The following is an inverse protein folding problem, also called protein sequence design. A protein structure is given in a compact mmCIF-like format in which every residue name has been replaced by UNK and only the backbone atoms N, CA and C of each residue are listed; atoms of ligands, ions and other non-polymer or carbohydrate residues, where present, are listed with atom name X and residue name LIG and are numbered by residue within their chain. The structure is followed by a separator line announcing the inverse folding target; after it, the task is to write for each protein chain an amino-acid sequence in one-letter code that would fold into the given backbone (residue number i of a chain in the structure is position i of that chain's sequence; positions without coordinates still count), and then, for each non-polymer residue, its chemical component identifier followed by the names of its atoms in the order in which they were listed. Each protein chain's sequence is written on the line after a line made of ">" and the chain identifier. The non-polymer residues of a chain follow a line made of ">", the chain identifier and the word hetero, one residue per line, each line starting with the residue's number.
data_IF_760504346302
#
_entry.id   IF_760504346302
#
_cell.length_a   1.000
_cell.length_b   1.000
_cell.length_c   1.000
_cell.angle_alpha   90.00
_cell.angle_beta   90.00
_cell.angle_gamma   90.00
#
_symmetry.space_group_name_H-M   'P 1'
#
loop_
_entity.id
_entity.type
_entity.pdbx_description
1 polymer ?
#
# COMPACT_ATOMS: atom_id res chain seq x y z
N UNK A 1 11.88 14.17 -7.96
CA UNK A 1 11.75 13.47 -6.62
C UNK A 1 11.81 11.87 -6.71
N UNK A 2 11.93 11.01 -5.92
CA UNK A 2 11.69 9.82 -5.41
C UNK A 2 10.99 9.25 -4.59
N UNK A 3 10.03 8.46 -5.37
CA UNK A 3 8.44 7.99 -4.26
C UNK A 3 9.40 7.00 -4.43
N UNK A 4 8.68 6.46 -2.85
CA UNK A 4 8.98 4.56 -2.62
C UNK A 4 7.53 3.97 -1.96
N UNK A 5 7.69 3.25 -3.17
CA UNK A 5 6.04 2.08 -2.94
C UNK A 5 6.29 0.28 -2.50
N UNK A 6 5.49 0.49 -2.36
CA UNK A 6 5.06 -1.23 -1.71
C UNK A 6 3.84 -1.66 -2.17
N UNK A 7 4.16 -3.24 -2.86
CA UNK A 7 2.57 -3.95 -3.18
C UNK A 7 2.11 -4.41 -1.71
N UNK A 8 0.79 -4.39 -1.70
CA UNK A 8 0.04 -5.10 -0.81
C UNK A 8 -0.31 -6.45 -1.35
N UNK A 9 -0.01 -7.24 -1.42
CA UNK A 9 -0.34 -8.89 -1.49
C UNK A 9 -1.77 -9.29 -0.34
N UNK A 10 -2.38 -10.29 -1.00
CA UNK A 10 -3.17 -11.30 0.06
C UNK A 10 -2.87 -12.36 -0.04
N UNK A 11 -3.64 -13.39 1.14
CA UNK A 11 -3.49 -15.00 0.67
C UNK A 11 -5.08 -14.96 0.36
N UNK A 12 -5.53 -15.25 -0.64
CA UNK A 12 -7.01 -15.87 -0.57
C UNK A 12 -7.38 -17.01 -0.03
N UNK A 13 -6.45 -17.89 0.25
CA UNK A 13 -7.06 -19.47 0.24
C UNK A 13 -5.71 -19.42 0.98
N UNK A 14 -5.95 -19.79 2.36
CA UNK A 14 -4.91 -20.18 3.49
C UNK A 14 -4.07 -21.49 3.16
N UNK A 15 -4.77 -22.61 2.55
CA UNK A 15 -4.00 -24.00 1.87
C UNK A 15 -3.13 -23.11 0.80
N UNK A 16 -3.09 -22.13 0.20
CA UNK A 16 -2.27 -21.94 -0.79
C UNK A 16 -0.97 -21.07 -0.58
N UNK A 17 0.20 -21.54 -0.63
CA UNK A 17 1.86 -20.32 -0.71
C UNK A 17 1.71 -19.14 -1.53
N UNK A 18 0.54 -18.77 -2.46
CA UNK A 18 0.87 -18.30 -3.27
C UNK A 18 0.16 -16.95 -3.11
N UNK A 19 0.55 -15.76 -2.77
CA UNK A 19 0.25 -14.48 -2.38
C UNK A 19 -0.44 -13.85 -4.12
N UNK A 20 -1.60 -12.76 -3.95
CA UNK A 20 -2.00 -12.04 -4.89
C UNK A 20 -2.06 -10.90 -4.38
N UNK A 21 -1.14 -10.19 -5.38
CA UNK A 21 -1.15 -8.55 -5.36
C UNK A 21 -2.58 -7.91 -5.53
N UNK A 22 -3.20 -6.73 -4.22
CA UNK A 22 -4.50 -6.56 -4.76
C UNK A 22 -4.12 -5.00 -4.26
N UNK A 23 -2.89 -4.19 -4.00
CA UNK A 23 -2.76 -3.04 -4.08
C UNK A 23 -1.24 -2.50 -4.06
N UNK A 24 -1.26 -0.99 -4.08
CA UNK A 24 -0.38 -0.67 -3.71
C UNK A 24 0.29 0.64 -3.12
N UNK A 25 0.75 0.41 -2.03
CA UNK A 25 1.07 2.10 -1.29
C UNK A 25 2.15 3.46 -1.89
N UNK A 26 2.35 4.07 -1.73
CA UNK A 26 3.00 4.73 -2.68
C UNK A 26 3.24 6.23 -1.37
N UNK A 27 4.43 6.32 -0.83
CA UNK A 27 5.25 7.03 -0.20
C UNK A 27 5.69 8.10 -1.14
N UNK A 28 5.53 9.82 -0.83
CA UNK A 28 5.87 10.67 -1.60
C UNK A 28 6.90 11.58 -0.59
N UNK A 29 7.92 12.31 -1.20
CA UNK A 29 8.86 12.98 -0.17
C UNK A 29 8.31 14.73 0.78
N UNK A 30 7.02 14.38 0.32
CA UNK A 30 6.53 16.20 1.02
C UNK A 30 6.16 15.83 2.35
N UNK A 31 6.83 17.48 3.19
CA UNK A 31 6.85 17.34 4.69
C UNK A 31 5.37 17.14 5.20
N UNK A 32 4.41 16.27 4.67
CA UNK A 32 3.22 16.00 4.88
C UNK A 32 2.49 14.48 4.80
N UNK A 33 1.64 14.30 5.17
CA UNK A 33 0.76 12.99 4.55
C UNK A 33 0.91 12.45 3.22
N UNK A 34 2.07 12.17 2.79
CA UNK A 34 2.44 12.44 1.47
C UNK A 34 2.50 10.28 1.32
N UNK A 35 0.91 10.20 1.55
CA UNK A 35 1.07 8.77 1.21
C UNK A 35 -0.64 8.65 0.66
N UNK A 36 -0.38 7.79 -0.58
CA UNK A 36 -1.81 7.27 -1.21
C UNK A 36 -1.85 5.62 -1.28
N UNK A 37 -3.07 5.35 -1.06
CA UNK A 37 -3.37 3.35 -1.24
C UNK A 37 -4.39 3.45 -2.39
N UNK A 38 -3.78 2.40 -3.29
CA UNK A 38 -4.27 2.16 -4.26
C UNK A 38 -4.99 0.40 -4.24
N UNK A 39 -5.99 0.39 -4.74
CA UNK A 39 -6.54 -1.19 -4.55
C UNK A 39 -7.57 -1.35 -6.13
N UNK A 40 -7.33 -2.93 -5.95
CA UNK A 40 -7.97 -3.49 -7.26
C UNK A 40 -9.56 -2.98 -7.15
N UNK A 41 -10.38 -2.51 -7.91
CA UNK A 41 -11.59 -2.26 -7.96
C UNK A 41 -11.84 -4.21 -8.25
N UNK A 42 -12.67 -4.66 -7.15
CA UNK A 42 -13.10 -6.18 -7.12
C UNK A 42 -14.54 -6.08 -6.06
N UNK A 43 -15.24 -7.30 -6.50
CA UNK A 43 -16.46 -7.40 -5.18
C UNK A 43 -16.10 -8.92 -4.61
N UNK A 44 -14.43 -9.47 -4.63
CA UNK A 44 -13.98 -10.00 -3.30
C UNK A 44 -13.73 -9.52 -2.11
N UNK A 45 -14.61 -10.04 -1.00
CA UNK A 45 -14.72 -9.72 0.20
C UNK A 45 -13.22 -9.61 0.94
N UNK A 46 -12.31 -10.44 0.58
CA UNK A 46 -10.93 -10.59 0.75
C UNK A 46 -9.93 -8.55 0.41
N UNK A 47 -10.47 -8.50 -0.84
CA UNK A 47 -9.83 -7.50 -1.07
C UNK A 47 -10.31 -5.98 -0.76
N UNK A 48 -11.83 -6.12 -0.35
CA UNK A 48 -12.62 -5.12 0.43
C UNK A 48 -12.35 -4.91 1.66
N UNK A 49 -12.21 -6.04 2.08
CA UNK A 49 -11.35 -5.99 3.44
C UNK A 49 -10.17 -5.70 3.72
N UNK A 50 -9.38 -5.79 3.12
CA UNK A 50 -7.94 -4.95 2.76
C UNK A 50 -8.01 -3.71 2.28
N UNK A 51 -9.20 -3.29 1.41
CA UNK A 51 -9.19 -1.68 1.52
C UNK A 51 -9.11 -0.96 2.70
N UNK A 52 -10.39 -1.62 3.18
CA UNK A 52 -10.71 -0.78 4.44
C UNK A 52 -9.82 -0.67 5.06
N UNK A 53 -8.87 -2.20 5.39
CA UNK A 53 -7.95 -1.77 6.45
C UNK A 53 -6.99 -0.85 6.53
N UNK A 54 -6.88 -0.25 5.02
CA UNK A 54 -5.89 0.76 4.26
C UNK A 54 -6.29 1.99 4.73
N UNK A 55 -7.60 1.84 4.32
CA UNK A 55 -8.56 3.41 4.65
C UNK A 55 -8.14 4.03 6.19
N UNK A 56 -8.50 2.47 7.04
CA UNK A 56 -8.64 2.58 8.63
C UNK A 56 -6.91 3.59 9.08
N UNK A 57 -6.28 2.68 8.31
CA UNK A 57 -4.53 3.72 8.56
C UNK A 57 -4.98 5.25 8.30
N UNK A 58 -5.00 5.61 7.09
CA UNK A 58 -5.38 6.86 6.61
C UNK A 58 -6.05 8.03 8.37
N UNK A 59 -7.29 7.27 8.62
CA UNK A 59 -8.18 7.73 9.52
C UNK A 59 -7.43 7.85 10.95
N UNK A 60 -6.52 6.85 11.38
CA UNK A 60 -6.00 6.69 12.46
C UNK A 60 -4.67 7.69 12.39
N UNK A 61 -4.14 7.80 11.13
CA UNK A 61 -3.07 9.31 11.51
C UNK A 61 -3.63 10.76 11.68
N UNK A 62 -4.44 10.59 10.81
CA UNK A 62 -5.35 12.17 10.56
C UNK A 62 -6.53 12.44 12.10
N UNK A 63 -6.91 11.16 12.96
CA UNK A 63 -7.37 11.33 14.41
C UNK A 63 -6.38 11.46 15.39
N UNK A 64 -5.25 11.48 15.20
CA UNK A 64 -4.02 11.47 15.70
C UNK A 64 -3.53 12.77 15.52
N UNK A 65 -3.93 13.56 14.97
CA UNK A 65 -3.37 14.84 14.44
C UNK A 65 -2.01 14.53 13.72
N UNK A 66 -1.82 13.39 12.95
CA UNK A 66 -0.32 13.71 12.44
C UNK A 66 -0.01 14.17 11.24
N UNK A 67 0.61 15.12 11.17
CA UNK A 67 0.86 15.80 10.11
C UNK A 67 2.14 15.47 8.83
N UNK A 68 2.63 14.68 9.46
CA UNK A 68 3.97 14.26 8.39
C UNK A 68 4.57 12.84 9.02
N UNK A 69 4.80 12.03 8.17
CA UNK A 69 4.99 10.66 8.44
C UNK A 69 6.45 10.52 8.46
N UNK A 70 6.70 9.65 9.64
CA UNK A 70 8.52 9.39 9.52
C UNK A 70 8.93 8.61 8.24
N UNK A 71 10.42 8.88 7.60
CA UNK A 71 10.97 8.33 6.68
C UNK A 71 10.46 6.71 6.64
N UNK A 72 10.70 6.09 7.89
CA UNK A 72 10.23 4.94 8.06
C UNK A 72 9.45 4.04 8.07
N UNK A 73 8.32 5.15 7.56
CA UNK A 73 6.87 4.35 8.06
C UNK A 73 6.59 3.28 7.12
N UNK A 74 6.81 3.03 5.64
CA UNK A 74 6.59 2.24 5.14
C UNK A 74 7.65 0.52 5.88
N UNK A 75 8.45 0.76 6.18
CA UNK A 75 8.97 -0.07 7.00
C UNK A 75 8.20 -0.93 8.29
N UNK A 76 8.03 0.48 9.33
CA UNK A 76 7.33 0.24 9.92
C UNK A 76 6.10 -0.91 9.81
N UNK A 77 5.29 0.13 9.01
CA UNK A 77 4.15 -0.92 8.87
C UNK A 77 4.26 -2.43 7.90
N UNK A 78 5.31 -2.47 7.06
CA UNK A 78 5.72 -3.57 6.24
C UNK A 78 6.08 -4.95 7.48
N UNK A 79 6.38 -4.61 8.44
CA UNK A 79 6.87 -5.35 10.03
C UNK A 79 5.82 -5.45 10.96
N UNK A 80 4.93 -4.84 10.35
CA UNK A 80 3.50 -5.34 11.25
C UNK A 80 2.52 -6.54 10.99
N UNK A 81 2.54 -6.50 9.83
CA UNK A 81 1.90 -7.93 8.75
C UNK A 81 1.61 -8.78 9.06
N UNK A 82 1.09 -9.40 9.29
CA UNK A 82 0.49 -10.85 9.84
C UNK A 82 0.91 -11.67 8.64
N UNK A 83 1.76 -12.55 8.57
CA UNK A 83 1.34 -13.53 7.19
C UNK A 83 0.39 -14.12 6.88
N UNK A 84 -0.76 -14.47 7.79
CA UNK A 84 -2.02 -15.30 7.63
C UNK A 84 -2.83 -13.70 7.02
N UNK A 85 -2.82 -12.80 7.26
CA UNK A 85 -3.57 -11.63 5.95
C UNK A 85 -2.95 -11.01 4.81
N UNK A 86 -1.70 -11.63 4.98
CA UNK A 86 -1.26 -11.15 3.39
C UNK A 86 0.39 -10.71 3.86
N UNK A 87 1.30 -9.91 2.51
CA UNK A 87 2.37 -9.53 2.86
C UNK A 87 2.80 -8.09 2.18
N UNK A 88 4.03 -7.82 2.61
CA UNK A 88 4.04 -6.32 1.68
C UNK A 88 5.84 -6.90 0.88
N UNK A 89 5.37 -6.24 -0.45
CA UNK A 89 6.76 -6.78 -1.31
C UNK A 89 8.07 -5.77 -0.82
N UNK A 90 9.06 -6.04 -1.14
CA UNK A 90 10.16 -4.60 -0.62
C UNK A 90 10.07 -3.71 -1.44
N UNK A 91 10.24 -2.86 -0.22
CA UNK A 91 10.21 -1.08 -0.55
C UNK A 91 10.76 -0.98 -2.08
N UNK A 92 10.46 -0.03 -3.23
CA UNK A 92 10.94 0.15 -3.88
C UNK A 92 11.39 1.84 -4.14
N UNK A 93 12.13 2.23 -4.82
CA UNK A 93 12.19 4.07 -5.13
C UNK A 93 11.70 3.89 -6.56
N UNK A 94 11.00 5.11 -6.79
CA UNK A 94 11.17 5.29 -8.22
C UNK A 94 10.79 6.65 -8.66
N UNK A 95 11.54 7.22 -9.85
CA UNK A 95 11.68 8.65 -10.02
C UNK A 95 11.11 8.58 -11.50
N UNK A 96 10.67 7.43 -11.87
CA UNK A 96 10.15 7.44 -13.02
C UNK A 96 8.45 7.98 -13.55
N UNK A 97 7.93 8.21 -11.98
CA UNK A 97 6.47 9.01 -12.25
C UNK A 97 6.22 10.48 -11.17
N UNK A 98 5.65 11.72 -11.90
CA UNK A 98 5.44 12.38 -11.78
C UNK A 98 5.05 13.16 -9.93
N UNK A 99 3.79 11.82 -9.55
CA UNK A 99 3.42 12.30 -8.50
C UNK A 99 2.63 10.51 -8.20
N UNK A 100 3.01 10.69 -6.82
CA UNK A 100 1.93 9.40 -5.99
C UNK A 100 1.13 9.09 -6.61
N UNK A 101 -0.18 9.54 -7.13
CA UNK A 101 -1.10 8.70 -8.20
C UNK A 101 -0.83 8.31 -8.89
N UNK A 102 0.47 9.08 -9.79
CA UNK A 102 0.73 8.63 -11.38
C UNK A 102 1.47 7.31 -11.12
N UNK A 103 2.25 7.23 -10.31
CA UNK A 103 3.09 5.75 -9.69
C UNK A 103 1.85 4.73 -9.22
N UNK A 104 1.09 4.61 -8.67
CA UNK A 104 -0.22 4.16 -8.47
C UNK A 104 -0.76 3.30 -9.08
N UNK A 105 -1.30 4.60 -10.05
CA UNK A 105 -2.33 4.19 -10.70
C UNK A 105 -1.78 3.20 -11.72
N UNK A 106 -0.31 3.59 -12.29
CA UNK A 106 0.52 2.36 -12.94
C UNK A 106 1.09 1.05 -13.17
N UNK A 107 1.41 1.12 -11.34
CA UNK A 107 1.69 -0.26 -10.60
C UNK A 107 -0.05 -0.98 -10.53
N UNK A 108 -1.12 -0.28 -10.28
CA UNK A 108 -2.25 -1.22 -9.92
C UNK A 108 -2.67 -1.58 -11.09
N UNK A 109 -2.19 -0.79 -12.28
CA UNK A 109 -2.77 -1.75 -13.49
C UNK A 109 -1.55 -2.75 -14.31
N UNK A 110 -0.90 -2.73 -13.71
CA UNK A 110 0.60 -4.08 -13.96
C UNK A 110 -0.05 -5.05 -12.86
N UNK A 111 -0.88 -4.81 -11.92
CA UNK A 111 -1.78 -5.90 -11.11
C UNK A 111 -2.21 -6.76 -11.60
N UNK A 112 -3.59 -5.78 -12.89
CA UNK A 112 -4.47 -6.23 -12.81
C UNK A 112 -4.46 -7.21 -14.13
N UNK A 113 -3.23 -7.52 -14.86
CA UNK A 113 -2.73 -8.03 -16.05
C UNK A 113 -2.10 -9.40 -15.57
#
# INVERSE_FOLDING_TARGET
>A
MKLRYMIDSILPVPSKSEYHPVGVWVQGFGAGLDIEMFYLDSKDPAILERREAADWVINRLVENDIRTLPDDFLEYHQQQRSPYDGTFSEISETSEYPSTTACGAALLASIKK
#
